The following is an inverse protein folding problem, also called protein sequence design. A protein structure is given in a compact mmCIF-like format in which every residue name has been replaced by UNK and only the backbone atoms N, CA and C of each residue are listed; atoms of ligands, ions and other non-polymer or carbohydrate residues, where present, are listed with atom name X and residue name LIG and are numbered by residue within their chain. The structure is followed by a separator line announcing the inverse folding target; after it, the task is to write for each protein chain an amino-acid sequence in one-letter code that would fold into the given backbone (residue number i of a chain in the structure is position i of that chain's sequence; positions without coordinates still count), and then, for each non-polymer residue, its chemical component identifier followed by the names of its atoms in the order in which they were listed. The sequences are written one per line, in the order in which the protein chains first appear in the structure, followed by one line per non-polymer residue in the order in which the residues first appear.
data_IF_828653861244
#
_entry.id   IF_828653861244
#
_cell.length_a   1.000
_cell.length_b   1.000
_cell.length_c   1.000
_cell.angle_alpha   90.00
_cell.angle_beta   90.00
_cell.angle_gamma   90.00
#
_symmetry.space_group_name_H-M   'P 1'
#
loop_
_entity.id
_entity.type
_entity.pdbx_description
1 polymer ?
#
# COMPACT_ATOMS: atom_id res chain seq x y z
N UNK A 1 8.71 -14.33 -2.80
CA UNK A 1 8.31 -14.94 -4.27
C UNK A 1 8.46 -13.91 -5.78
N UNK A 2 9.09 -14.26 -5.75
CA UNK A 2 9.51 -13.13 -7.46
C UNK A 2 8.29 -13.86 -8.48
N UNK A 3 7.68 -12.97 -9.35
CA UNK A 3 6.61 -13.15 -10.28
C UNK A 3 6.67 -11.73 -11.59
N UNK A 4 6.01 -12.11 -12.53
CA UNK A 4 6.83 -10.88 -13.24
C UNK A 4 7.76 -11.11 -14.37
N UNK A 5 8.42 -9.93 -14.90
CA UNK A 5 9.87 -10.41 -15.45
C UNK A 5 10.67 -9.90 -14.95
N UNK A 6 11.71 -11.08 -14.12
CA UNK A 6 12.55 -11.00 -13.43
C UNK A 6 13.75 -9.68 -13.65
N UNK A 7 14.01 -9.31 -14.87
CA UNK A 7 14.99 -8.10 -15.34
C UNK A 7 14.40 -7.33 -15.31
N UNK A 8 13.55 -7.37 -15.48
CA UNK A 8 12.74 -5.89 -15.80
C UNK A 8 13.03 -4.57 -15.07
N UNK A 9 12.86 -3.37 -15.44
CA UNK A 9 13.80 -2.46 -15.09
C UNK A 9 12.74 -1.90 -14.15
N UNK A 10 11.68 -1.77 -13.76
CA UNK A 10 10.74 -1.32 -13.07
C UNK A 10 10.17 -2.90 -11.91
N UNK A 11 10.71 -2.10 -10.77
CA UNK A 11 10.59 -3.45 -9.58
C UNK A 11 9.21 -2.56 -8.77
N UNK A 12 8.17 -3.65 -8.44
CA UNK A 12 6.73 -3.70 -7.46
C UNK A 12 7.51 -4.60 -6.13
N UNK A 13 7.23 -3.75 -5.20
CA UNK A 13 7.23 -4.40 -3.89
C UNK A 13 6.27 -4.44 -2.99
N UNK A 14 5.75 -6.00 -2.60
CA UNK A 14 4.38 -6.09 -1.99
C UNK A 14 4.74 -6.90 -0.87
N UNK A 15 4.70 -6.13 0.53
CA UNK A 15 3.92 -6.70 1.88
C UNK A 15 2.74 -7.40 1.60
N UNK A 16 2.82 -9.34 1.83
CA UNK A 16 2.09 -10.03 1.05
C UNK A 16 1.80 -11.22 2.36
N UNK A 17 0.14 -11.61 2.81
CA UNK A 17 0.59 -12.71 3.76
C UNK A 17 0.17 -13.90 3.13
N UNK A 18 -0.17 -14.97 3.65
CA UNK A 18 -0.93 -16.23 3.42
C UNK A 18 -1.72 -16.42 1.95
N UNK A 19 -3.15 -15.68 2.40
CA UNK A 19 -4.30 -15.60 1.63
C UNK A 19 -4.11 -14.68 0.23
N UNK A 20 -2.85 -13.66 0.31
CA UNK A 20 -2.35 -12.40 -1.02
C UNK A 20 -1.76 -13.71 -1.69
N UNK A 21 -0.63 -14.35 -1.03
CA UNK A 21 0.11 -15.49 -2.11
C UNK A 21 -0.89 -16.26 -2.66
N UNK A 22 -1.64 -17.08 -2.13
CA UNK A 22 -2.62 -17.63 -3.03
C UNK A 22 -3.34 -17.23 -4.31
N UNK A 23 -3.27 -15.92 -4.47
CA UNK A 23 -3.85 -15.17 -5.57
C UNK A 23 -2.49 -14.10 -5.85
N UNK A 24 -1.48 -14.24 -5.75
CA UNK A 24 -0.70 -13.60 -6.54
C UNK A 24 0.16 -13.75 -8.06
N UNK A 25 -0.32 -15.11 -7.92
CA UNK A 25 -0.25 -15.05 -9.96
C UNK A 25 -1.54 -14.44 -10.41
N UNK A 26 -2.72 -14.25 -9.84
CA UNK A 26 -4.11 -13.93 -10.50
C UNK A 26 -3.76 -11.91 -10.63
N UNK A 27 -3.19 -11.85 -9.67
CA UNK A 27 -3.04 -10.13 -9.40
C UNK A 27 -1.83 -9.76 -10.70
N UNK A 28 -0.52 -11.05 -10.73
CA UNK A 28 0.16 -10.46 -11.61
C UNK A 28 -0.14 -10.57 -12.69
N UNK A 29 -0.95 -11.39 -13.68
CA UNK A 29 -1.89 -11.27 -14.57
C UNK A 29 -2.54 -9.80 -14.98
N UNK A 30 -3.32 -9.73 -13.58
CA UNK A 30 -3.89 -8.70 -13.90
C UNK A 30 -3.21 -7.09 -14.44
N UNK A 31 -2.07 -7.26 -13.73
CA UNK A 31 -1.58 -6.14 -13.33
C UNK A 31 -0.46 -6.09 -15.35
N UNK A 32 -0.55 -7.19 -15.69
CA UNK A 32 0.08 -7.64 -16.80
C UNK A 32 -1.19 -6.97 -17.80
N UNK A 33 -1.99 -7.03 -17.64
CA UNK A 33 -3.20 -6.66 -18.80
C UNK A 33 -3.62 -5.65 -18.71
N UNK A 34 -3.20 -4.59 -17.80
CA UNK A 34 -3.78 -3.36 -17.22
C UNK A 34 -2.22 -2.48 -17.61
N UNK A 35 -1.19 -2.53 -17.34
CA UNK A 35 0.29 -2.15 -17.57
C UNK A 35 0.46 -1.94 -19.18
N UNK A 36 1.36 -0.99 -19.26
CA UNK A 36 2.02 -0.70 -20.63
C UNK A 36 3.48 -1.15 -20.52
N UNK A 37 3.97 -1.24 -19.45
CA UNK A 37 5.34 -1.57 -18.97
C UNK A 37 5.72 -2.91 -18.16
N UNK A 38 6.81 -3.75 -18.56
CA UNK A 38 7.23 -4.99 -18.07
C UNK A 38 7.55 -4.68 -17.02
N UNK A 39 7.10 -5.37 -15.63
CA UNK A 39 7.48 -5.18 -14.26
C UNK A 39 8.19 -6.65 -13.47
N UNK A 40 8.66 -6.70 -12.51
CA UNK A 40 8.78 -7.52 -11.51
C UNK A 40 8.74 -7.46 -10.50
N UNK A 41 7.72 -8.04 -9.90
CA UNK A 41 7.12 -8.40 -8.14
C UNK A 41 7.55 -8.88 -7.51
N UNK A 42 7.84 -8.05 -6.23
CA UNK A 42 8.01 -8.56 -4.98
C UNK A 42 7.72 -9.37 -4.58
N UNK A 43 6.94 -10.43 -3.96
CA UNK A 43 5.86 -10.59 -2.86
C UNK A 43 7.01 -10.96 -1.56
N UNK A 44 7.24 -10.04 -0.26
CA UNK A 44 7.68 -10.06 0.88
C UNK A 44 6.50 -10.62 1.82
N UNK A 45 6.54 -12.26 2.42
CA UNK A 45 5.79 -12.67 3.35
C UNK A 45 6.29 -12.29 4.57
N UNK A 46 4.97 -11.95 5.57
CA UNK A 46 4.76 -11.23 6.33
C UNK A 46 4.54 -12.13 7.42
N UNK A 47 4.73 -12.45 8.56
CA UNK A 47 4.52 -13.61 9.34
C UNK A 47 3.35 -12.81 10.18
N UNK A 48 3.89 -11.54 11.13
CA UNK A 48 3.07 -11.05 11.86
C UNK A 48 2.20 -9.66 10.94
N UNK A 49 1.10 -9.97 10.33
CA UNK A 49 0.71 -8.47 9.76
C UNK A 49 0.68 -7.04 10.89
N UNK A 50 -0.21 -7.42 11.54
CA UNK A 50 -0.44 -6.48 12.76
C UNK A 50 0.67 -5.75 13.28
N UNK A 51 1.73 -6.42 13.63
CA UNK A 51 3.35 -6.47 14.48
C UNK A 51 4.16 -5.61 12.96
N UNK A 52 4.35 -6.36 12.16
CA UNK A 52 5.26 -6.19 10.99
C UNK A 52 5.17 -4.79 10.14
N UNK A 53 4.22 -4.75 9.90
CA UNK A 53 3.72 -3.62 8.73
C UNK A 53 3.30 -2.21 9.88
N UNK A 54 2.84 -2.41 11.06
CA UNK A 54 2.47 -1.03 12.19
C UNK A 54 3.20 -0.56 12.02
N UNK A 55 3.44 0.99 12.50
CA UNK A 55 4.54 2.11 12.15
C UNK A 55 4.73 2.53 13.73
N UNK A 56 3.64 2.10 14.80
CA UNK A 56 3.95 2.48 16.31
C UNK A 56 3.13 1.25 16.68
N UNK A 57 3.30 1.02 17.72
CA UNK A 57 2.24 0.24 18.67
C UNK A 57 0.70 1.07 18.98
N UNK A 58 -0.26 0.35 19.09
CA UNK A 58 -1.69 0.86 18.64
C UNK A 58 -2.49 -0.17 19.70
N UNK A 59 -3.63 0.17 20.45
CA UNK A 59 -4.48 -0.90 20.78
C UNK A 59 -5.21 -1.57 20.00
N UNK A 60 -5.35 -2.98 19.90
CA UNK A 60 -6.31 -3.39 19.05
C UNK A 60 -7.97 -2.52 18.48
N UNK A 61 -7.70 -2.31 17.29
CA UNK A 61 -9.18 -1.69 16.78
C UNK A 61 -10.17 -2.25 16.28
N UNK A 62 -9.74 -3.77 15.89
CA UNK A 62 -10.59 -5.15 15.55
C UNK A 62 -9.75 -6.34 15.98
N UNK A 63 -10.93 -7.67 16.26
CA UNK A 63 -10.07 -8.06 17.16
C UNK A 63 -9.65 -8.22 18.87
N UNK A 64 -8.85 -8.77 19.20
CA UNK A 64 -8.25 -8.64 20.25
C UNK A 64 -6.82 -8.03 20.54
N UNK A 65 -6.05 -8.70 19.13
CA UNK A 65 -4.71 -8.52 19.29
C UNK A 65 -4.51 -6.95 18.82
N UNK A 66 -3.48 -6.19 19.62
CA UNK A 66 -2.79 -4.90 19.18
C UNK A 66 -2.08 -4.61 17.66
N UNK A 67 -1.54 -4.03 17.84
CA UNK A 67 -0.65 -3.28 16.38
C UNK A 67 0.68 -3.27 16.92
N UNK A 68 1.75 -3.76 16.53
CA UNK A 68 2.93 -3.58 16.90
C UNK A 68 3.85 -2.28 16.51
N UNK A 69 5.42 -2.46 16.34
CA UNK A 69 5.97 -1.30 15.62
C UNK A 69 7.31 -1.32 15.20
N UNK A 70 6.92 -2.78 13.89
CA UNK A 70 8.03 -3.39 13.24
C UNK A 70 7.94 -2.90 11.98
N UNK A 71 7.32 -1.80 11.46
CA UNK A 71 7.37 -1.39 10.15
C UNK A 71 8.32 -0.74 9.68
N UNK A 72 9.56 -0.09 10.62
CA UNK A 72 10.56 0.36 10.55
C UNK A 72 11.58 -0.95 9.60
N UNK A 73 11.50 -2.14 10.50
CA UNK A 73 12.58 -3.43 10.36
C UNK A 73 12.28 -4.41 8.82
N UNK A 74 10.73 -4.22 9.06
CA UNK A 74 9.95 -4.45 7.17
C UNK A 74 10.67 -3.44 6.35
N UNK A 75 10.86 -1.96 6.65
CA UNK A 75 10.84 -1.63 5.14
C UNK A 75 12.42 -1.52 5.32
N UNK A 76 13.28 -2.11 6.33
CA UNK A 76 15.07 -2.50 6.20
C UNK A 76 14.97 -3.68 5.33
N UNK A 77 13.92 -4.86 5.52
CA UNK A 77 14.12 -5.68 4.81
C UNK A 77 13.47 -5.23 3.38
N UNK A 78 12.78 -4.70 2.87
CA UNK A 78 12.29 -4.34 1.45
C UNK A 78 13.48 -3.60 0.64
N UNK A 79 13.90 -2.51 1.78
CA UNK A 79 15.53 -2.12 0.73
C UNK A 79 16.62 -2.87 0.53
N UNK A 80 16.58 -4.12 0.78
CA UNK A 80 17.46 -4.77 0.51
C UNK A 80 17.33 -5.42 -0.89
N UNK A 81 16.52 -4.90 -1.48
CA UNK A 81 15.72 -5.22 -2.56
C UNK A 81 15.87 -4.31 -3.91
N UNK A 82 15.85 -3.40 -3.23
CA UNK A 82 15.75 -1.40 -4.02
C UNK A 82 17.36 -1.46 -4.29
N UNK A 83 18.41 -2.23 -4.72
CA UNK A 83 19.68 -1.81 -4.64
C UNK A 83 20.43 -1.46 -5.95
N UNK A 84 19.68 -1.86 -6.98
CA UNK A 84 20.47 -1.48 -7.98
C UNK A 84 19.80 -0.33 -8.89
N UNK A 85 21.04 0.84 -9.06
CA UNK A 85 20.41 2.55 -9.50
C UNK A 85 19.72 2.50 -10.69
N UNK A 86 19.89 1.34 -11.75
CA UNK A 86 19.21 1.54 -12.99
C UNK A 86 17.69 0.91 -12.82
N UNK A 87 17.04 0.66 -11.89
CA UNK A 87 15.66 -0.07 -11.47
C UNK A 87 15.11 0.94 -10.64
N UNK A 88 14.07 0.92 -10.74
CA UNK A 88 12.52 2.29 -10.34
C UNK A 88 11.46 1.26 -9.30
N UNK A 89 11.52 1.62 -8.48
CA UNK A 89 10.86 1.20 -7.73
C UNK A 89 9.46 1.72 -6.81
N UNK A 90 8.43 0.82 -6.99
CA UNK A 90 7.43 1.10 -6.18
C UNK A 90 6.90 -0.21 -5.27
N UNK A 91 6.33 0.42 -4.33
CA UNK A 91 5.91 -0.44 -3.04
C UNK A 91 4.21 -0.12 -2.86
N UNK A 92 4.04 -0.91 -2.58
CA UNK A 92 2.06 -1.07 -2.39
C UNK A 92 1.80 -2.46 -1.63
N UNK A 93 0.22 -2.25 -1.41
CA UNK A 93 -0.10 -3.49 -0.74
C UNK A 93 -1.88 -3.24 -0.50
N UNK A 94 -2.57 -3.85 -0.02
CA UNK A 94 -3.88 -3.65 0.57
C UNK A 94 -3.69 -3.65 2.38
N UNK A 95 -5.00 -2.74 2.13
CA UNK A 95 -5.24 -3.13 3.95
C UNK A 95 -3.56 -2.32 4.42
N UNK A 96 -3.39 -2.97 5.76
CA UNK A 96 -2.28 -2.46 6.22
C UNK A 96 -1.11 -2.79 5.85
N UNK A 97 -1.02 -2.91 4.56
CA UNK A 97 0.07 -2.87 3.46
C UNK A 97 0.21 -1.84 2.69
N UNK A 98 -1.29 -0.95 2.75
CA UNK A 98 -1.05 -0.18 2.26
C UNK A 98 -1.07 1.19 2.76
N UNK A 99 -1.12 1.04 4.19
CA UNK A 99 -0.74 2.46 5.11
C UNK A 99 0.70 1.97 5.40
N UNK A 100 1.47 0.95 5.48
CA UNK A 100 2.61 0.87 5.44
C UNK A 100 3.61 1.48 4.03
N UNK A 101 2.92 1.39 3.19
CA UNK A 101 3.12 1.77 1.74
C UNK A 101 3.52 3.46 1.57
N UNK A 102 2.28 3.78 2.39
CA UNK A 102 2.26 5.54 2.58
C UNK A 102 3.23 6.08 3.82
N UNK A 103 3.29 5.14 4.78
CA UNK A 103 4.52 5.54 5.65
C UNK A 103 5.93 5.35 4.96
N UNK A 104 5.98 4.04 4.44
CA UNK A 104 7.55 3.86 4.10
C UNK A 104 7.85 5.15 2.94
N UNK A 105 7.10 5.67 2.20
CA UNK A 105 6.98 6.88 1.22
C UNK A 105 7.12 8.30 2.06
N UNK A 106 7.10 8.54 3.25
CA UNK A 106 7.54 9.29 4.25
C UNK A 106 8.94 8.73 4.87
N UNK A 107 9.25 8.24 4.72
CA UNK A 107 10.56 7.28 5.40
C UNK A 107 12.08 7.68 4.25
N UNK A 108 11.82 7.35 2.91
CA UNK A 108 12.72 7.51 1.83
C UNK A 108 11.84 7.65 0.51
N UNK A 109 13.25 8.11 0.00
CA UNK A 109 13.15 8.83 -1.18
C UNK A 109 12.95 7.73 -2.18
N UNK A 110 13.50 6.23 -2.01
CA UNK A 110 13.63 5.11 -2.94
C UNK A 110 12.54 4.83 -3.82
N UNK A 111 11.34 4.81 -3.30
CA UNK A 111 9.54 4.40 -4.16
C UNK A 111 9.56 6.06 -5.07
N UNK A 112 9.53 5.80 -6.12
CA UNK A 112 8.60 6.56 -7.02
C UNK A 112 7.64 6.46 -6.83
N UNK A 113 6.95 5.52 -6.53
CA UNK A 113 5.75 6.29 -5.96
C UNK A 113 4.93 4.83 -5.27
N UNK A 114 3.81 5.07 -4.37
CA UNK A 114 3.11 3.96 -3.89
C UNK A 114 1.45 3.98 -3.91
N UNK A 115 1.09 2.50 -4.17
CA UNK A 115 0.43 1.63 -4.59
C UNK A 115 -0.51 1.57 -3.27
N UNK A 116 -1.65 2.36 -2.86
CA UNK A 116 -1.85 2.00 -1.04
C UNK A 116 -3.70 1.71 -1.92
N UNK A 117 -3.91 0.53 -2.00
CA UNK A 117 -5.51 -0.18 -2.22
C UNK A 117 -6.07 -0.31 -0.91
N UNK A 118 -6.83 0.35 -0.59
CA UNK A 118 -8.38 0.22 0.73
C UNK A 118 -7.46 0.41 1.91
N UNK A 119 -5.99 1.56 2.13
CA UNK A 119 -5.15 1.37 3.21
C UNK A 119 -5.99 1.77 4.08
N UNK A 120 -5.03 1.01 5.37
CA UNK A 120 -5.58 1.22 6.96
C UNK A 120 -5.79 2.57 7.21
N UNK A 121 -5.87 4.12 6.68
CA UNK A 121 -5.61 5.19 7.09
C UNK A 121 -6.29 5.60 8.55
N UNK A 122 -7.25 4.84 8.84
CA UNK A 122 -7.97 5.12 10.20
C UNK A 122 -6.92 4.43 11.12
N UNK A 123 -5.84 4.18 10.86
CA UNK A 123 -5.45 3.38 12.15
C UNK A 123 -4.78 4.55 12.77
N UNK A 124 -4.48 4.58 14.39
CA UNK A 124 -4.37 5.87 15.80
C UNK A 124 -3.07 6.23 15.40
N UNK A 125 -3.31 7.92 14.97
CA UNK A 125 -2.46 8.73 14.68
C UNK A 125 -1.96 8.68 13.47
N UNK A 126 -2.09 8.51 12.40
CA UNK A 126 -1.31 8.14 11.14
C UNK A 126 -1.56 9.56 10.45
N UNK A 127 -2.50 10.25 10.50
CA UNK A 127 -3.51 11.48 10.19
C UNK A 127 -2.36 12.31 10.16
N UNK A 128 -2.28 12.51 12.03
CA UNK A 128 -1.41 13.48 12.41
C UNK A 128 -0.17 13.38 11.92
N UNK A 129 0.53 11.89 11.98
CA UNK A 129 1.81 12.27 11.45
C UNK A 129 1.96 12.17 9.58
N UNK A 130 0.84 12.12 9.21
CA UNK A 130 0.88 12.53 7.43
C UNK A 130 1.02 14.07 7.46
N UNK A 131 0.30 14.85 8.50
CA UNK A 131 0.38 16.48 8.70
C UNK A 131 1.68 16.90 8.26
N UNK A 132 3.01 16.22 9.66
CA UNK A 132 3.95 16.23 10.01
C UNK A 132 5.13 15.90 8.89
N UNK A 133 4.95 14.87 8.50
CA UNK A 133 5.78 13.65 7.69
C UNK A 133 5.73 13.55 5.70
N UNK A 134 6.05 14.69 5.09
CA UNK A 134 6.00 14.48 3.83
C UNK A 134 6.17 13.53 3.15
N UNK A 135 5.00 13.03 2.29
CA UNK A 135 5.35 12.23 1.50
C UNK A 135 6.43 12.20 0.17
N UNK A 136 7.35 11.59 0.02
CA UNK A 136 8.88 11.63 -0.70
C UNK A 136 8.58 11.38 -2.00
N UNK A 137 7.52 10.16 -2.18
CA UNK A 137 7.37 9.54 -3.82
C UNK A 137 6.46 10.25 -4.51
N UNK A 138 6.70 10.91 -5.87
CA UNK A 138 5.85 11.69 -7.11
C UNK A 138 5.05 11.27 -6.69
N UNK A 139 4.15 10.08 -6.85
CA UNK A 139 3.08 9.13 -7.03
C UNK A 139 2.55 8.96 -6.49
N UNK A 140 1.20 8.78 -5.66
CA UNK A 140 0.52 8.12 -4.93
C UNK A 140 -0.87 7.38 -5.52
N UNK A 141 -1.01 6.26 -5.84
CA UNK A 141 -2.62 5.94 -6.03
C UNK A 141 -3.38 5.74 -4.72
N UNK A 142 -4.54 6.00 -4.53
CA UNK A 142 -5.39 5.41 -3.25
C UNK A 142 -6.08 5.20 -3.95
N UNK A 143 -6.97 3.52 -2.94
CA UNK A 143 -8.32 3.63 -3.86
C UNK A 143 -9.36 3.33 -2.12
N UNK A 144 -10.41 2.93 -2.10
CA UNK A 144 -11.57 2.58 -1.41
C UNK A 144 -12.71 1.83 -1.90
N UNK A 145 -13.33 1.04 -0.61
CA UNK A 145 -14.73 0.25 -1.75
C UNK A 145 -16.04 1.54 -1.11
N UNK A 146 -16.77 1.58 -1.69
CA UNK A 146 -17.85 2.11 -1.58
C UNK A 146 -18.94 2.18 -0.43
N UNK A 147 -18.36 0.82 0.63
CA UNK A 147 -19.25 0.46 1.34
C UNK A 147 -17.78 0.01 2.76
N UNK A 148 -16.88 0.65 2.80
CA UNK A 148 -15.91 0.24 3.64
C UNK A 148 -16.21 1.20 4.89
N UNK A 149 -16.63 2.28 4.49
CA UNK A 149 -17.08 3.69 6.09
C UNK A 149 -18.42 2.87 6.05
N UNK A 150 -18.98 2.25 6.15
CA UNK A 150 -20.18 1.37 6.45
C UNK A 150 -20.23 0.72 7.61
N UNK A 151 -18.61 0.59 7.98
CA UNK A 151 -19.03 -0.92 9.47
C UNK A 151 -19.53 0.03 10.45
N UNK A 152 -20.14 -1.15 11.44
CA UNK A 152 -20.04 -1.03 12.99
C UNK A 152 -19.17 0.08 13.76
N UNK A 153 -17.57 -0.88 13.41
CA UNK A 153 -16.36 -0.07 14.01
C UNK A 153 -16.59 1.07 13.85
N UNK A 154 -16.58 2.23 14.90
CA UNK A 154 -16.51 3.49 14.54
C UNK A 154 -15.27 4.20 14.46
N UNK A 155 -13.62 3.09 14.81
CA UNK A 155 -12.60 3.87 14.16
C UNK A 155 -12.40 3.63 12.84
N UNK A 156 -12.59 2.64 12.48
CA UNK A 156 -12.84 2.08 10.73
C UNK A 156 -13.79 2.65 10.18
N UNK A 157 -15.14 3.20 10.54
CA UNK A 157 -15.77 3.80 9.67
C UNK A 157 -15.05 5.29 9.55
N UNK A 158 -14.49 5.59 9.96
CA UNK A 158 -13.36 6.99 9.91
C UNK A 158 -12.70 6.97 8.57
N UNK A 159 -12.46 5.71 7.79
CA UNK A 159 -11.95 5.79 6.66
C UNK A 159 -12.34 6.32 5.48
N UNK A 160 -13.62 6.67 5.45
CA UNK A 160 -14.05 7.40 3.95
C UNK A 160 -13.62 8.82 4.02
N UNK A 161 -13.80 9.31 5.21
CA UNK A 161 -12.71 11.17 5.66
C UNK A 161 -11.57 10.81 5.73
N UNK A 162 -11.06 9.76 6.09
CA UNK A 162 -9.60 9.70 6.28
C UNK A 162 -8.67 9.50 4.94
N UNK A 163 -9.40 8.73 3.88
CA UNK A 163 -8.76 8.84 2.65
C UNK A 163 -8.72 10.31 1.43
N UNK A 164 -9.87 10.53 2.02
CA UNK A 164 -10.25 12.13 1.25
C UNK A 164 -9.23 13.14 1.71
N UNK A 165 -9.02 13.20 3.02
CA UNK A 165 -8.38 14.13 3.78
C UNK A 165 -6.91 13.80 3.02
N UNK A 166 -6.50 11.87 3.43
CA UNK A 166 -5.00 11.75 2.82
C UNK A 166 -4.74 12.24 1.32
N UNK A 167 -5.70 12.22 0.53
CA UNK A 167 -5.84 12.62 -0.62
C UNK A 167 -5.26 13.91 -0.92
N UNK A 168 -6.31 14.80 -0.40
CA UNK A 168 -5.85 16.52 -0.36
C UNK A 168 -4.86 17.03 0.52
N UNK A 169 -3.73 16.08 1.25
CA UNK A 169 -2.67 16.43 1.74
C UNK A 169 -1.74 16.00 0.99
N UNK A 170 -1.84 14.94 -0.27
CA UNK A 170 -0.56 14.88 -1.36
C UNK A 170 -0.87 15.56 -1.89
N UNK A 171 -2.31 15.89 -2.40
CA UNK A 171 -2.28 16.91 -3.03
C UNK A 171 -1.66 18.97 -3.12
N UNK A 172 -2.05 18.93 -1.86
CA UNK A 172 -1.34 20.02 -1.18
C UNK A 172 0.45 20.26 -1.33
N UNK A 173 0.95 18.94 -1.52
CA UNK A 173 2.62 18.89 -1.78
C UNK A 173 2.64 18.37 -2.71
N UNK A 174 2.04 18.35 -3.72
CA UNK A 174 2.26 18.49 -5.21
C UNK A 174 2.60 17.03 -5.59
N UNK A 175 2.24 15.95 -5.13
CA UNK A 175 2.06 14.50 -4.96
C UNK A 175 1.31 14.29 -6.44
N UNK A 176 1.75 13.77 -7.27
CA UNK A 176 0.46 13.34 -8.39
C UNK A 176 -0.32 12.09 -7.59
N UNK A 177 -2.06 11.74 -7.65
CA UNK A 177 -2.62 11.43 -6.60
C UNK A 177 -4.17 10.91 -7.30
N UNK A 178 -4.75 9.91 -7.32
CA UNK A 178 -6.13 9.74 -7.66
C UNK A 178 -6.10 8.76 -6.08
N UNK A 179 -7.81 9.23 -6.05
CA UNK A 179 -8.71 8.46 -5.07
C UNK A 179 -9.62 8.01 -6.19
N UNK A 180 -9.97 6.47 -6.41
CA UNK A 180 -10.54 5.46 -7.07
C UNK A 180 -11.73 4.94 -6.10
N UNK A 181 -12.94 4.89 -6.21
CA UNK A 181 -13.95 4.56 -5.48
C UNK A 181 -14.58 2.96 -6.28
N UNK A 182 -14.41 1.67 -5.45
CA UNK A 182 -14.38 0.53 -5.81
C UNK A 182 -15.82 0.11 -5.56
N UNK A 183 -16.52 -0.89 -6.11
CA UNK A 183 -18.49 -1.27 -5.80
C UNK A 183 -17.52 -2.44 -4.27
N UNK A 184 -18.28 -1.82 -3.35
CA UNK A 184 -17.85 -3.22 -2.18
C UNK A 184 -17.42 -2.83 -1.15
N UNK A 185 -16.75 -3.65 -0.40
CA UNK A 185 -16.85 -3.72 0.86
C UNK A 185 -15.18 -4.23 1.00
N UNK A 186 -14.17 -4.03 2.10
CA UNK A 186 -12.91 -4.33 2.48
C UNK A 186 -12.78 -5.39 1.52
N UNK A 187 -13.27 -6.90 1.54
CA UNK A 187 -12.77 -8.31 1.76
C UNK A 187 -13.34 -8.60 -0.01
N UNK A 188 -13.71 -7.44 -0.52
CA UNK A 188 -14.55 -7.74 -1.87
C UNK A 188 -12.58 -7.25 -3.14
N UNK A 189 -12.73 -8.03 -4.15
CA UNK A 189 -11.21 -8.45 -5.48
C UNK A 189 -10.08 -7.60 -4.66
N UNK A 190 -9.83 -7.80 -3.17
CA UNK A 190 -8.26 -6.96 -3.04
C UNK A 190 -7.53 -7.24 -3.95
N UNK A 191 -7.22 -8.38 -4.38
CA UNK A 191 -5.93 -8.24 -5.75
C UNK A 191 -6.35 -7.82 -6.95
N UNK A 192 -7.32 -7.29 -7.42
CA UNK A 192 -7.62 -6.95 -8.42
C UNK A 192 -7.35 -5.43 -8.02
N UNK A 193 -8.26 -5.07 -7.00
CA UNK A 193 -7.85 -3.47 -6.52
C UNK A 193 -6.12 -3.22 -6.14
N UNK A 194 -5.60 -3.94 -5.94
CA UNK A 194 -3.90 -4.04 -6.13
C UNK A 194 -3.37 -4.41 -7.07
N UNK A 195 -3.73 -4.59 -7.84
CA UNK A 195 -3.20 -5.05 -9.36
C UNK A 195 -3.57 -3.01 -10.61
N UNK A 196 -4.63 -3.01 -10.30
CA UNK A 196 -5.46 -1.70 -10.60
C UNK A 196 -4.41 -0.54 -9.92
N UNK A 197 -4.01 -0.73 -8.92
CA UNK A 197 -2.74 0.62 -8.04
C UNK A 197 -1.82 0.40 -8.62
N UNK A 198 -0.83 -1.13 -8.66
CA UNK A 198 0.05 -1.06 -9.22
C UNK A 198 0.23 -0.62 -10.72
N UNK A 199 -0.44 -0.94 -12.13
CA UNK A 199 -1.17 -0.66 -12.84
C UNK A 199 -1.19 0.99 -13.20
N UNK A 200 -1.62 1.66 -12.49
CA UNK A 200 -1.96 2.93 -12.35
C UNK A 200 -0.55 4.13 -12.14
N UNK A 201 0.53 2.96 -11.64
CA UNK A 201 1.83 3.57 -11.66
C UNK A 201 2.65 3.43 -12.39
N UNK A 202 2.77 2.03 -13.06
CA UNK A 202 3.41 1.86 -14.24
C UNK A 202 2.87 2.20 -15.97
N UNK A 203 1.48 2.66 -15.39
CA UNK A 203 1.17 3.78 -16.78
C UNK A 203 1.64 5.14 -16.81
N UNK A 204 2.73 5.99 -15.86
CA UNK A 204 2.99 7.55 -15.24
C UNK A 204 4.45 7.33 -16.20
#
# INVERSE_FOLDING_TARGET
MICGTPDASVVLLQPVDEHDLAVIENETAEIRRLARTDFCLIALRIDNWNAELSPWSAPAVFGREGFGNGAADTLGKVLKYCTAPNKTYYLGGYSLAGLFALWAACQTDVFRGAAAASPSVWFPGFMDYLRENPIRSGSVYLSLGDREEKTRNPVMATVGERIRETQNLLRAQGVDTILEWNRGNHFQDAELRTARAFAWLLNK
#
